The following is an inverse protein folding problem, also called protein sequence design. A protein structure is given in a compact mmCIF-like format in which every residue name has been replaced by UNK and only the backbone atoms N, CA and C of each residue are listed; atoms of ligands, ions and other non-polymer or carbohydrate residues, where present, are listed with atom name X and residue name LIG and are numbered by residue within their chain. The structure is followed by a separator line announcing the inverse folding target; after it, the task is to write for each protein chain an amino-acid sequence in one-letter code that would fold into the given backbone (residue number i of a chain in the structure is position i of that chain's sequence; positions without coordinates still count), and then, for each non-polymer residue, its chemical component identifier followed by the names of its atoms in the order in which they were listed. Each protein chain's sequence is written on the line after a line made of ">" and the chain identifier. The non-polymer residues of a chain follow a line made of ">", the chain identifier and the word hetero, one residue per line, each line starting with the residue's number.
data_IF_121681713062
#
_entry.id   IF_121681713062
#
_cell.length_a   1.000
_cell.length_b   1.000
_cell.length_c   1.000
_cell.angle_alpha   90.00
_cell.angle_beta   90.00
_cell.angle_gamma   90.00
#
_symmetry.space_group_name_H-M   'P 1'
#
loop_
_entity.id
_entity.type
_entity.pdbx_description
1 polymer ?
#
# COMPACT_ATOMS: atom_id res chain seq x y z
N UNK A 1 -2.87 -9.31 -33.84
CA UNK A 1 -1.85 -9.36 -32.45
C UNK A 1 -0.76 -9.86 -33.07
N UNK A 2 0.30 -8.61 -32.84
CA UNK A 2 1.44 -8.46 -33.67
C UNK A 2 2.29 -9.70 -32.54
N UNK A 3 2.63 -11.12 -33.21
CA UNK A 3 3.39 -12.06 -32.17
C UNK A 3 4.95 -11.57 -32.29
N UNK A 4 5.06 -10.56 -31.43
CA UNK A 4 6.39 -10.38 -30.79
C UNK A 4 7.07 -11.46 -30.02
N UNK A 5 7.74 -12.22 -30.43
CA UNK A 5 8.40 -13.07 -29.14
C UNK A 5 8.67 -12.63 -28.08
N UNK A 6 9.02 -13.31 -27.05
CA UNK A 6 9.32 -13.11 -25.86
C UNK A 6 10.64 -12.80 -25.85
N UNK A 7 11.32 -11.84 -25.77
CA UNK A 7 12.91 -11.59 -25.42
C UNK A 7 13.29 -12.42 -24.08
N UNK A 8 13.94 -13.85 -24.32
CA UNK A 8 14.48 -14.64 -23.59
C UNK A 8 15.64 -13.86 -22.70
N UNK A 9 15.60 -13.45 -21.49
CA UNK A 9 16.97 -13.02 -20.94
C UNK A 9 17.39 -13.87 -19.83
N UNK A 10 18.84 -13.58 -20.13
CA UNK A 10 19.43 -14.59 -18.53
C UNK A 10 19.04 -14.70 -17.44
N UNK A 11 18.90 -15.22 -16.46
CA UNK A 11 18.26 -14.97 -15.10
C UNK A 11 19.17 -13.92 -14.03
N UNK A 12 21.18 -13.99 -14.46
CA UNK A 12 21.70 -13.34 -13.60
C UNK A 12 21.13 -11.79 -13.83
N UNK A 13 21.00 -11.69 -15.41
CA UNK A 13 20.82 -9.98 -15.92
C UNK A 13 19.63 -9.87 -14.96
N UNK A 14 18.69 -10.79 -14.91
CA UNK A 14 17.16 -10.21 -14.26
C UNK A 14 17.26 -9.51 -12.89
N UNK A 15 17.94 -10.69 -11.78
CA UNK A 15 18.64 -10.68 -10.90
C UNK A 15 19.34 -9.53 -10.44
N UNK A 16 20.24 -9.28 -11.64
CA UNK A 16 20.75 -7.22 -11.55
C UNK A 16 19.79 -6.46 -11.47
N UNK A 17 18.98 -6.36 -12.58
CA UNK A 17 17.81 -5.54 -12.39
C UNK A 17 17.09 -5.39 -11.56
N UNK A 18 16.36 -6.64 -11.01
CA UNK A 18 16.02 -6.21 -10.13
C UNK A 18 16.00 -6.01 -8.41
N UNK A 19 17.71 -6.55 -8.42
CA UNK A 19 18.41 -6.19 -6.85
C UNK A 19 18.68 -4.06 -7.35
N UNK A 20 19.09 -3.99 -8.49
CA UNK A 20 19.52 -2.50 -8.35
C UNK A 20 18.60 -1.72 -8.37
N UNK A 21 17.40 -2.41 -8.42
CA UNK A 21 15.54 -1.44 -7.95
C UNK A 21 15.66 -1.60 -6.81
N UNK A 22 15.88 -2.25 -6.25
CA UNK A 22 15.33 -2.41 -4.70
C UNK A 22 16.57 -2.47 -3.77
N UNK A 23 17.77 -2.16 -4.30
CA UNK A 23 18.48 -1.32 -3.44
C UNK A 23 18.81 0.21 -3.83
N UNK A 24 17.61 0.75 -4.46
CA UNK A 24 17.85 2.19 -4.00
C UNK A 24 16.51 2.73 -3.04
N UNK A 25 16.72 3.54 -2.14
CA UNK A 25 15.85 4.06 -1.85
C UNK A 25 14.66 4.72 -1.94
N UNK A 26 15.40 5.04 -3.21
CA UNK A 26 14.20 5.74 -3.95
C UNK A 26 14.38 5.78 -5.27
N UNK A 27 13.22 5.66 -5.86
CA UNK A 27 13.27 5.42 -7.56
C UNK A 27 11.84 6.24 -8.37
N UNK A 28 12.04 6.50 -9.30
CA UNK A 28 11.47 7.12 -10.17
C UNK A 28 10.20 6.88 -10.61
N UNK A 29 10.11 5.21 -11.00
CA UNK A 29 9.07 4.53 -11.72
C UNK A 29 8.66 3.37 -10.41
N UNK A 30 7.53 2.46 -10.45
CA UNK A 30 7.46 1.21 -10.36
C UNK A 30 8.03 0.44 -11.00
N UNK A 31 8.43 -0.75 -10.74
CA UNK A 31 8.88 -2.22 -11.95
C UNK A 31 8.10 -2.85 -11.65
N UNK A 32 7.40 -4.02 -13.38
CA UNK A 32 6.86 -4.97 -13.42
C UNK A 32 7.94 -6.00 -14.29
N UNK A 33 7.44 -7.12 -13.25
CA UNK A 33 8.07 -8.50 -13.35
C UNK A 33 7.08 -9.21 -14.18
N UNK A 34 7.04 -8.98 -15.55
CA UNK A 34 6.03 -9.84 -16.28
C UNK A 34 6.66 -11.12 -17.13
N UNK A 35 6.18 -12.18 -17.30
CA UNK A 35 5.94 -13.09 -17.69
C UNK A 35 4.95 -14.22 -18.12
N UNK A 36 5.39 -15.50 -18.45
CA UNK A 36 4.51 -16.29 -18.74
C UNK A 36 4.38 -17.13 -17.68
N UNK A 37 2.79 -17.58 -16.64
CA UNK A 37 3.03 -18.84 -15.97
C UNK A 37 3.94 -19.74 -15.93
N UNK A 38 4.04 -20.13 -14.56
CA UNK A 38 4.81 -21.27 -14.52
C UNK A 38 6.63 -20.71 -15.21
N UNK A 39 6.63 -19.83 -14.81
CA UNK A 39 7.98 -19.31 -15.29
C UNK A 39 8.87 -18.88 -13.64
N UNK A 40 8.58 -19.57 -12.71
CA UNK A 40 9.22 -19.34 -11.77
C UNK A 40 9.54 -17.71 -11.26
N UNK A 41 8.52 -16.60 -11.56
CA UNK A 41 8.82 -15.23 -11.25
C UNK A 41 8.41 -15.06 -9.74
N UNK A 42 7.14 -16.01 -8.84
CA UNK A 42 7.12 -15.59 -7.38
C UNK A 42 8.44 -16.91 -6.88
N UNK A 43 8.49 -17.74 -7.05
CA UNK A 43 9.74 -18.17 -6.52
C UNK A 43 11.41 -17.59 -6.38
N UNK A 44 11.59 -17.08 -7.60
CA UNK A 44 12.60 -15.97 -7.82
C UNK A 44 12.61 -14.82 -6.52
N UNK A 45 11.58 -14.45 -6.49
CA UNK A 45 11.53 -13.68 -5.18
C UNK A 45 11.70 -14.22 -3.95
N UNK A 46 10.30 -14.83 -3.66
CA UNK A 46 10.61 -15.26 -2.39
C UNK A 46 11.75 -16.49 -1.86
N UNK A 47 12.43 -17.29 -2.87
CA UNK A 47 13.53 -18.48 -2.23
C UNK A 47 15.08 -17.31 -2.15
N UNK A 48 14.82 -16.80 -3.64
CA UNK A 48 16.29 -16.17 -3.87
C UNK A 48 16.48 -14.85 -3.70
N UNK A 49 15.58 -13.46 -3.55
CA UNK A 49 15.88 -11.98 -3.15
C UNK A 49 15.29 -11.66 -2.18
N UNK A 50 14.20 -12.41 -1.75
CA UNK A 50 13.48 -11.78 -0.48
C UNK A 50 14.15 -12.00 1.05
N UNK A 51 14.99 -12.69 0.92
CA UNK A 51 16.16 -13.05 2.18
C UNK A 51 17.24 -12.10 2.37
N UNK A 52 17.42 -11.54 1.05
CA UNK A 52 18.65 -10.27 0.82
C UNK A 52 17.75 -9.36 0.74
N UNK A 53 16.77 -8.72 0.55
CA UNK A 53 16.22 -7.61 0.75
C UNK A 53 15.18 -7.22 2.03
N UNK A 54 15.35 -8.26 3.08
CA UNK A 54 15.58 -7.92 4.54
C UNK A 54 16.41 -7.97 5.21
N UNK A 55 17.72 -8.34 4.76
CA UNK A 55 18.97 -7.78 5.54
C UNK A 55 19.51 -6.56 5.48
N UNK A 56 19.72 -5.83 6.52
CA UNK A 56 20.51 -4.29 6.92
C UNK A 56 19.45 -3.55 6.82
N UNK A 57 19.37 -2.32 6.46
CA UNK A 57 18.50 -1.43 6.74
C UNK A 57 17.08 -2.01 5.71
N UNK A 58 17.14 -2.64 5.17
CA UNK A 58 15.99 -3.16 4.32
C UNK A 58 14.73 -3.56 4.86
N UNK A 59 13.83 -3.07 4.21
CA UNK A 59 12.69 -3.64 4.78
C UNK A 59 11.79 -3.84 3.58
N UNK A 60 11.13 -5.45 3.17
CA UNK A 60 10.25 -5.60 1.92
C UNK A 60 8.96 -5.98 2.65
N UNK A 61 8.40 -5.54 2.12
CA UNK A 61 6.49 -5.56 2.25
C UNK A 61 5.93 -6.70 0.73
N UNK A 62 5.63 -7.77 1.14
CA UNK A 62 4.96 -8.90 0.31
C UNK A 62 3.54 -9.06 0.16
N UNK A 63 2.89 -8.88 -0.94
CA UNK A 63 1.37 -8.81 -0.62
C UNK A 63 1.23 -9.77 -1.89
N UNK A 64 0.56 -11.03 -2.08
CA UNK A 64 -0.24 -12.06 -3.35
C UNK A 64 -1.58 -11.52 -2.83
N UNK A 65 -2.03 -10.77 -4.59
CA UNK A 65 -3.71 -11.00 -3.79
C UNK A 65 -4.29 -12.41 -4.29
N UNK A 66 -3.65 -13.29 -4.94
CA UNK A 66 -4.24 -14.84 -5.12
C UNK A 66 -3.86 -15.47 -4.02
N UNK A 67 -3.40 -15.07 -2.95
CA UNK A 67 -3.08 -15.74 -1.73
C UNK A 67 -4.65 -16.08 -1.37
N UNK A 68 -6.26 -16.05 -1.11
CA UNK A 68 -6.91 -16.08 -1.05
C UNK A 68 -7.63 -17.51 -1.43
N UNK A 69 -7.24 -17.46 -2.45
CA UNK A 69 -7.49 -18.59 -3.99
C UNK A 69 -7.35 -19.83 -3.15
N UNK A 70 -7.93 -20.51 -2.53
CA UNK A 70 -7.40 -21.60 -2.19
C UNK A 70 -7.66 -22.85 -3.04
N UNK A 71 -8.41 -22.85 -4.16
CA UNK A 71 -7.61 -24.06 -5.00
C UNK A 71 -6.21 -23.84 -6.03
N UNK A 72 -6.09 -22.48 -6.27
CA UNK A 72 -5.36 -22.10 -6.68
C UNK A 72 -3.59 -21.72 -6.34
N UNK A 73 -3.48 -21.89 -5.07
CA UNK A 73 -2.32 -20.95 -4.37
C UNK A 73 -0.99 -22.09 -3.75
N UNK A 74 -0.02 -21.84 -3.94
CA UNK A 74 1.37 -22.53 -3.24
C UNK A 74 1.16 -23.06 -1.70
N UNK A 75 0.36 -21.89 -1.18
CA UNK A 75 0.32 -22.60 0.38
C UNK A 75 -0.36 -22.78 0.38
N UNK A 76 -1.53 -23.56 0.30
CA UNK A 76 -2.34 -24.85 0.16
C UNK A 76 -2.26 -25.97 -0.57
N UNK A 77 -0.50 -26.62 -0.94
CA UNK A 77 -0.44 -27.37 -2.00
C UNK A 77 -0.99 -27.62 -3.03
N UNK A 78 -1.38 -26.79 -3.56
CA UNK A 78 -1.72 -26.15 -5.03
C UNK A 78 -1.28 -25.07 -5.88
N UNK A 79 -1.20 -25.35 -7.09
CA UNK A 79 -0.55 -24.48 -8.15
C UNK A 79 -1.35 -23.60 -8.51
N UNK A 80 -0.89 -22.02 -8.38
CA UNK A 80 -0.97 -20.79 -9.61
C UNK A 80 -1.65 -21.72 -10.67
N UNK A 81 -2.85 -21.15 -11.02
CA UNK A 81 -3.74 -22.15 -12.57
C UNK A 81 -2.87 -21.26 -13.99
N UNK A 82 -2.80 -22.55 -14.63
CA UNK A 82 -2.59 -22.55 -15.78
C UNK A 82 -3.24 -21.00 -16.88
N UNK A 83 -4.77 -20.97 -16.44
CA UNK A 83 -5.39 -20.29 -17.42
C UNK A 83 -5.51 -18.69 -16.44
N UNK A 84 -6.05 -18.01 -17.38
CA UNK A 84 -6.31 -16.56 -16.84
C UNK A 84 -6.98 -16.61 -15.43
N UNK A 85 -6.59 -15.39 -13.93
CA UNK A 85 -7.40 -15.67 -13.39
C UNK A 85 -9.20 -14.74 -13.47
N UNK A 86 -9.24 -14.28 -14.66
CA UNK A 86 -11.00 -14.08 -14.88
C UNK A 86 -11.35 -15.45 -15.07
N UNK A 87 -11.30 -16.99 -14.88
CA UNK A 87 -11.67 -17.63 -15.10
C UNK A 87 -11.86 -18.96 -13.41
N UNK A 88 -10.45 -18.30 -12.58
CA UNK A 88 -10.84 -18.75 -11.41
C UNK A 88 -11.84 -17.65 -10.65
N UNK A 89 -12.54 -18.82 -9.33
CA UNK A 89 -13.21 -17.87 -8.42
C UNK A 89 -12.84 -16.70 -7.97
N UNK A 90 -13.48 -15.73 -8.07
CA UNK A 90 -13.01 -14.10 -7.45
C UNK A 90 -12.56 -14.53 -6.12
N UNK A 91 -11.71 -13.84 -6.13
CA UNK A 91 -11.74 -13.61 -4.52
C UNK A 91 -12.15 -11.96 -4.20
N UNK A 92 -13.03 -11.29 -3.27
CA UNK A 92 -13.18 -9.78 -2.60
C UNK A 92 -12.25 -8.97 -2.94
N UNK A 93 -12.83 -7.84 -2.70
CA UNK A 93 -11.78 -6.56 -2.96
C UNK A 93 -11.64 -6.22 -1.59
N UNK A 94 -12.88 -6.34 -0.48
CA UNK A 94 -12.13 -6.00 0.92
C UNK A 94 -11.24 -7.02 1.40
N UNK A 95 -10.99 -8.25 1.10
CA UNK A 95 -9.65 -8.46 1.55
C UNK A 95 -8.44 -9.07 0.89
N UNK A 96 -8.82 -7.96 -0.52
CA UNK A 96 -7.30 -7.56 -0.94
C UNK A 96 -6.84 -6.25 -0.22
N UNK A 97 -7.68 -5.25 -0.06
CA UNK A 97 -7.59 -4.03 0.28
C UNK A 97 -6.93 -4.44 1.61
N UNK A 98 -7.50 -5.74 2.93
CA UNK A 98 -7.03 -5.54 4.14
C UNK A 98 -5.55 -6.02 4.11
N UNK A 99 -5.36 -6.98 3.11
CA UNK A 99 -3.62 -7.56 2.91
C UNK A 99 -3.09 -6.42 2.36
N UNK A 100 -3.28 -5.29 1.80
CA UNK A 100 -2.20 -4.10 0.86
C UNK A 100 -2.10 -3.21 2.53
N UNK A 101 -3.07 -3.26 3.07
CA UNK A 101 -3.44 -2.06 3.85
C UNK A 101 -2.26 -2.33 5.34
N UNK A 102 -2.52 -3.61 5.75
CA UNK A 102 -2.32 -5.00 6.90
C UNK A 102 -0.58 -4.57 6.50
N UNK A 103 -0.50 -4.67 4.82
CA UNK A 103 1.81 -4.81 5.14
C UNK A 103 1.99 -3.37 4.73
N UNK A 104 1.09 -2.73 4.48
CA UNK A 104 1.81 -1.33 4.83
C UNK A 104 1.81 -0.54 5.79
N UNK A 105 0.78 -1.10 6.58
CA UNK A 105 0.43 -0.38 7.71
C UNK A 105 1.75 -0.91 9.33
N UNK A 106 1.96 -2.27 8.93
CA UNK A 106 3.21 -2.94 8.87
C UNK A 106 4.57 -2.57 8.93
N UNK A 107 5.29 -2.25 7.67
CA UNK A 107 5.83 -1.28 7.10
C UNK A 107 5.86 -0.34 7.56
N UNK A 108 4.92 0.70 7.95
CA UNK A 108 4.70 2.02 8.30
C UNK A 108 4.84 1.76 9.76
N UNK A 109 4.54 1.13 10.69
CA UNK A 109 5.22 0.97 12.20
C UNK A 109 6.31 0.92 12.39
N UNK A 110 7.14 -0.13 11.48
CA UNK A 110 8.49 -0.15 11.58
C UNK A 110 9.12 1.06 11.43
N UNK A 111 8.53 1.71 10.13
CA UNK A 111 9.15 3.32 9.90
C UNK A 111 9.06 4.12 10.91
N UNK A 112 8.02 4.31 11.84
CA UNK A 112 7.89 4.70 13.38
C UNK A 112 8.97 4.34 14.45
N UNK A 113 8.99 2.68 14.53
CA UNK A 113 9.81 2.90 15.68
C UNK A 113 11.74 2.60 15.07
N UNK A 114 11.51 2.87 14.27
CA UNK A 114 13.23 3.88 13.40
C UNK A 114 13.70 4.80 13.55
N UNK A 115 12.14 5.88 13.99
CA UNK A 115 12.26 7.20 13.83
C UNK A 115 12.22 8.38 12.89
N UNK A 116 11.86 7.09 11.79
CA UNK A 116 11.97 7.82 10.36
C UNK A 116 10.38 8.62 10.25
N UNK A 117 9.32 8.10 10.70
CA UNK A 117 7.85 8.33 10.57
C UNK A 117 8.06 9.21 12.10
N UNK A 118 7.29 10.51 12.01
CA UNK A 118 6.68 11.42 12.89
C UNK A 118 5.38 12.21 12.67
N UNK A 119 4.38 11.96 13.71
CA UNK A 119 3.29 12.55 13.92
C UNK A 119 3.22 13.93 12.60
N UNK A 120 4.15 14.59 12.58
CA UNK A 120 3.96 15.94 12.19
C UNK A 120 3.73 15.46 10.57
N UNK A 121 5.37 14.57 9.92
CA UNK A 121 4.79 13.95 8.99
C UNK A 121 3.75 13.37 8.43
N UNK A 122 2.78 12.78 9.13
CA UNK A 122 2.00 12.49 8.82
C UNK A 122 1.17 13.57 8.87
N UNK A 123 0.76 14.21 9.59
CA UNK A 123 -0.31 14.94 9.40
C UNK A 123 -0.10 15.94 7.90
N UNK A 124 1.17 16.51 7.64
CA UNK A 124 1.54 17.49 6.74
C UNK A 124 1.39 16.44 5.29
N UNK A 125 1.55 15.23 5.05
CA UNK A 125 1.43 14.35 3.94
C UNK A 125 -0.09 13.80 3.95
N UNK A 126 -1.23 14.31 5.13
CA UNK A 126 -2.15 13.75 4.94
C UNK A 126 -2.82 15.19 4.75
N UNK A 127 -2.35 16.25 5.14
CA UNK A 127 -3.34 17.74 4.86
C UNK A 127 -2.76 18.31 3.24
N UNK A 128 -1.87 17.65 2.50
CA UNK A 128 -1.69 17.75 1.09
C UNK A 128 -3.27 17.10 0.44
N UNK A 129 -3.53 16.39 0.74
CA UNK A 129 -4.47 15.82 -0.38
C UNK A 129 -5.77 15.70 0.85
N UNK A 130 -6.12 15.94 1.92
CA UNK A 130 -7.69 15.96 2.28
C UNK A 130 -7.49 17.44 3.24
N UNK A 131 -8.79 17.38 3.06
CA UNK A 131 -9.66 18.49 4.57
C UNK A 131 -9.85 18.23 5.82
N UNK A 132 -8.95 18.40 6.47
CA UNK A 132 -9.10 17.92 7.83
C UNK A 132 -10.25 18.29 8.54
N UNK A 133 -10.48 19.20 9.04
CA UNK A 133 -10.73 20.05 10.05
C UNK A 133 -12.34 19.67 10.10
N UNK A 134 -12.76 19.19 9.31
CA UNK A 134 -14.43 18.93 9.85
C UNK A 134 -14.22 17.27 10.58
N UNK A 135 -13.38 16.90 10.18
CA UNK A 135 -13.01 15.48 10.34
C UNK A 135 -11.99 15.40 11.82
N UNK A 136 -11.57 15.84 12.12
CA UNK A 136 -10.88 16.05 13.51
C UNK A 136 -11.62 16.51 14.06
N UNK A 137 -12.46 17.67 13.89
CA UNK A 137 -13.60 18.08 15.47
C UNK A 137 -14.84 16.93 15.21
N UNK A 138 -14.87 16.17 14.29
CA UNK A 138 -15.84 14.87 14.50
C UNK A 138 -15.10 13.99 15.90
N UNK A 139 -13.78 13.71 15.55
CA UNK A 139 -12.95 12.77 16.41
C UNK A 139 -12.57 13.27 18.02
N UNK A 140 -12.56 14.70 17.77
CA UNK A 140 -12.17 15.38 19.34
C UNK A 140 -13.86 15.35 19.86
N UNK A 141 -15.10 15.88 19.31
CA UNK A 141 -16.36 15.95 19.68
C UNK A 141 -16.85 14.59 20.49
N UNK A 142 -15.91 13.35 19.73
CA UNK A 142 -16.42 11.60 20.54
C UNK A 142 -18.10 11.50 20.25
N UNK A 143 -18.14 10.38 20.55
CA UNK A 143 -19.35 9.81 20.96
C UNK A 143 -20.22 10.51 21.82
N UNK A 144 -19.91 11.25 22.31
CA UNK A 144 -20.53 11.94 23.85
C UNK A 144 -20.63 13.15 23.52
N UNK A 145 -21.33 14.25 23.48
CA UNK A 145 -21.65 15.63 23.57
C UNK A 145 -21.21 16.35 24.56
N UNK A 146 -19.78 15.80 25.14
CA UNK A 146 -19.38 17.04 25.85
C UNK A 146 -18.75 18.04 24.99
N UNK A 147 -19.38 19.11 25.22
CA UNK A 147 -19.11 20.95 25.04
C UNK A 147 -17.28 21.48 25.48
N UNK A 148 -16.70 20.68 24.45
CA UNK A 148 -15.16 21.93 24.40
C UNK A 148 -15.71 22.29 23.15
N UNK A 149 -16.28 23.32 23.49
CA UNK A 149 -16.36 23.92 22.03
C UNK A 149 -15.00 24.36 21.50
N UNK A 150 -14.65 23.81 20.62
CA UNK A 150 -13.63 23.76 19.71
C UNK A 150 -13.81 25.03 18.81
N UNK A 151 -13.08 26.35 19.21
CA UNK A 151 -13.17 27.18 18.43
C UNK A 151 -13.13 27.41 16.81
N UNK A 152 -14.14 27.74 16.72
CA UNK A 152 -13.96 27.82 14.52
C UNK A 152 -12.82 28.09 13.92
N UNK A 153 -12.33 28.99 14.86
CA UNK A 153 -10.38 29.89 14.31
C UNK A 153 -9.37 29.08 14.63
N UNK A 154 -9.44 27.67 15.06
CA UNK A 154 -8.23 26.98 15.17
C UNK A 154 -7.51 26.26 14.41
N UNK A 155 -6.83 26.92 13.83
CA UNK A 155 -5.92 26.09 13.20
C UNK A 155 -5.46 24.63 12.97
N UNK A 156 -5.38 24.33 11.56
CA UNK A 156 -4.84 22.55 11.28
C UNK A 156 -4.34 21.51 12.20
N UNK A 157 -3.20 22.27 12.75
CA UNK A 157 -2.17 21.92 13.19
C UNK A 157 -2.74 21.79 15.07
N UNK A 158 -3.81 22.74 15.61
CA UNK A 158 -3.65 22.84 16.81
C UNK A 158 -4.77 21.73 16.59
N UNK A 159 -5.85 21.55 15.92
CA UNK A 159 -7.31 20.21 15.67
C UNK A 159 -6.46 19.13 15.49
N UNK A 160 -5.27 18.96 14.96
CA UNK A 160 -4.49 17.57 14.52
C UNK A 160 -3.83 17.35 15.92
N UNK A 161 -2.73 18.26 17.05
CA UNK A 161 -2.68 18.03 17.85
C UNK A 161 -3.86 17.42 19.50
N UNK A 162 -4.97 17.96 19.15
CA UNK A 162 -5.77 17.78 20.06
C UNK A 162 -6.61 16.46 19.81
N UNK A 163 -6.67 16.54 18.93
CA UNK A 163 -7.17 14.72 18.45
C UNK A 163 -6.39 14.05 18.63
N UNK A 164 -4.60 13.90 18.13
CA UNK A 164 -4.12 12.97 18.52
C UNK A 164 -4.06 12.73 20.15
N UNK A 165 -4.46 13.71 21.06
CA UNK A 165 -4.35 13.70 22.27
C UNK A 165 -5.64 12.64 23.05
N UNK A 166 -6.68 13.26 21.81
CA UNK A 166 -7.87 12.71 22.39
C UNK A 166 -7.79 11.19 21.95
N UNK A 167 -7.62 10.95 21.19
CA UNK A 167 -7.20 9.66 20.62
C UNK A 167 -6.69 9.02 21.19
N UNK A 168 -5.00 9.45 21.67
CA UNK A 168 -4.33 8.77 22.34
C UNK A 168 -5.00 8.42 23.71
N UNK A 169 -5.96 9.08 24.75
CA UNK A 169 -6.53 9.01 25.92
C UNK A 169 -7.73 7.65 25.92
N UNK A 170 -8.43 7.99 24.79
CA UNK A 170 -9.04 6.28 24.07
C UNK A 170 -8.05 4.64 23.78
N UNK A 171 -7.24 5.28 23.25
CA UNK A 171 -6.14 4.23 22.66
C UNK A 171 -5.45 2.93 24.21
N UNK A 172 -5.52 1.75 24.04
CA UNK A 172 -4.64 0.99 24.84
C UNK A 172 -3.63 1.19 25.15
N UNK A 173 -2.62 1.08 25.93
CA UNK A 173 -1.17 2.00 25.77
C UNK A 173 -0.51 0.59 25.32
N UNK A 174 -1.16 -0.17 26.01
CA UNK A 174 -0.66 -1.69 26.11
C UNK A 174 -0.63 -2.39 24.65
N UNK A 175 -1.55 -2.17 24.29
CA UNK A 175 -1.38 -2.81 22.65
C UNK A 175 -0.43 -1.92 21.66
N UNK A 176 -0.63 -0.44 22.56
CA UNK A 176 0.97 0.38 21.35
C UNK A 176 2.28 -0.14 21.69
N UNK A 177 2.29 -0.90 22.81
CA UNK A 177 3.85 -1.00 23.43
C UNK A 177 3.95 -2.44 22.71
N UNK A 178 3.02 -3.35 22.20
CA UNK A 178 3.55 -4.23 21.55
C UNK A 178 3.77 -3.89 20.07
N UNK A 179 2.82 -2.89 19.27
CA UNK A 179 3.39 -2.49 17.96
C UNK A 179 4.61 -2.17 17.88
N UNK A 180 5.03 -1.35 18.91
CA UNK A 180 6.09 -0.64 19.10
C UNK A 180 7.55 -1.62 19.78
N UNK A 181 6.84 -2.83 20.02
CA UNK A 181 8.10 -4.31 20.51
C UNK A 181 8.60 -3.48 22.12
N UNK A 182 7.75 -2.79 22.62
CA UNK A 182 8.83 -2.06 23.71
C UNK A 182 8.29 -3.00 25.08
N UNK A 183 7.88 -4.18 24.93
CA UNK A 183 7.48 -5.10 25.78
C UNK A 183 8.67 -6.10 25.83
N UNK A 184 9.52 -6.13 24.52
CA UNK A 184 10.64 -6.99 24.73
C UNK A 184 11.98 -6.75 25.56
N UNK A 185 12.48 -7.32 26.56
CA UNK A 185 13.56 -7.11 27.17
C UNK A 185 15.15 -6.42 26.70
N UNK A 186 14.50 -6.18 25.10
CA UNK A 186 16.06 -5.73 24.28
C UNK A 186 15.86 -4.64 24.02
N UNK A 187 15.42 -4.14 24.22
CA UNK A 187 15.54 -2.30 23.85
C UNK A 187 14.83 -1.26 24.79
N UNK A 188 16.27 -0.90 25.69
CA UNK A 188 15.89 0.31 26.49
C UNK A 188 16.01 1.51 25.64
N UNK A 189 14.71 2.31 24.86
CA UNK A 189 14.34 3.05 24.43
C UNK A 189 14.05 4.06 25.70
N UNK A 190 14.65 5.53 25.65
CA UNK A 190 14.33 6.46 26.82
C UNK A 190 13.17 6.78 26.32
N UNK A 191 12.41 7.27 27.68
CA UNK A 191 11.18 7.41 27.92
C UNK A 191 10.69 9.01 26.91
N UNK A 192 11.08 9.47 26.46
CA UNK A 192 10.86 10.76 25.53
C UNK A 192 10.68 10.10 24.27
N UNK A 193 11.26 9.20 23.63
CA UNK A 193 11.64 8.82 22.46
C UNK A 193 10.57 7.87 22.12
N UNK A 194 10.20 7.13 23.51
CA UNK A 194 9.32 5.98 23.54
C UNK A 194 7.46 6.81 23.65
N UNK A 195 7.57 7.98 23.64
CA UNK A 195 6.40 8.96 24.16
C UNK A 195 6.17 9.17 22.39
N UNK A 196 7.00 9.94 22.15
CA UNK A 196 7.12 10.40 20.31
C UNK A 196 7.01 9.28 19.26
N UNK A 197 7.11 8.04 19.71
CA UNK A 197 6.97 7.07 18.89
C UNK A 197 5.60 6.38 19.05
N UNK A 198 4.93 6.43 20.44
CA UNK A 198 3.57 6.30 20.67
C UNK A 198 2.50 7.34 19.93
N UNK A 199 2.95 8.52 20.17
CA UNK A 199 2.11 9.80 19.53
C UNK A 199 2.24 9.34 17.87
N UNK A 200 3.74 9.09 17.39
CA UNK A 200 3.24 8.59 15.65
C UNK A 200 2.37 7.51 15.50
N UNK A 201 2.03 6.54 16.48
CA UNK A 201 0.96 5.67 16.06
C UNK A 201 -0.33 5.76 16.29
N UNK A 202 -0.76 6.62 17.27
CA UNK A 202 -1.54 7.27 17.55
C UNK A 202 -2.26 8.24 16.46
N UNK A 203 -1.00 8.65 15.71
CA UNK A 203 -0.94 9.75 14.32
C UNK A 203 -1.76 8.91 13.20
N UNK A 204 -0.84 8.08 13.06
CA UNK A 204 -1.60 7.00 12.12
C UNK A 204 -2.70 6.48 11.75
N UNK A 205 -3.15 6.40 13.23
CA UNK A 205 -4.55 5.44 13.77
C UNK A 205 -5.73 6.82 13.48
N UNK A 206 -5.53 7.64 13.48
CA UNK A 206 -6.19 8.85 13.18
C UNK A 206 -6.04 9.56 12.35
N UNK A 207 -4.85 9.02 11.25
CA UNK A 207 -5.27 9.61 10.11
C UNK A 207 -6.04 8.34 9.23
N UNK A 208 -6.28 7.35 9.65
CA UNK A 208 -7.02 6.41 9.19
C UNK A 208 -8.24 6.30 9.43
N UNK A 209 -8.65 6.62 10.75
CA UNK A 209 -9.80 7.39 11.01
C UNK A 209 -10.56 8.59 10.17
N UNK A 210 -9.54 9.95 10.04
CA UNK A 210 -10.23 10.91 8.87
C UNK A 210 -10.07 10.24 7.49
N UNK A 211 -9.51 9.55 7.09
CA UNK A 211 -9.72 8.81 5.44
C UNK A 211 -11.11 7.76 5.98
N UNK A 212 -11.27 7.22 7.01
CA UNK A 212 -12.51 6.23 6.68
C UNK A 212 -13.82 7.27 6.94
N UNK A 213 -14.04 8.14 7.60
CA UNK A 213 -15.27 9.03 8.01
C UNK A 213 -15.13 9.87 6.58
N UNK A 214 -13.98 10.59 5.78
CA UNK A 214 -14.31 11.11 4.69
C UNK A 214 -14.92 9.93 3.64
N UNK A 215 -14.40 8.93 3.26
CA UNK A 215 -14.76 8.01 2.48
C UNK A 215 -16.80 7.72 3.01
N UNK A 216 -16.99 7.63 4.12
CA UNK A 216 -18.37 7.65 4.63
C UNK A 216 -19.16 8.51 3.91
N UNK A 217 -18.62 9.68 3.88
CA UNK A 217 -19.20 10.76 3.41
C UNK A 217 -19.48 10.87 1.61
N UNK A 218 -18.38 9.78 1.37
CA UNK A 218 -18.96 9.55 -0.15
C UNK A 218 -19.37 8.18 -0.84
N UNK A 219 -19.87 7.51 0.35
CA UNK A 219 -20.76 6.33 0.15
C UNK A 219 -22.27 5.88 -0.93
N UNK A 220 -22.78 6.90 -0.68
CA UNK A 220 -23.82 6.94 -1.67
C UNK A 220 -23.63 7.69 -3.05
N UNK A 221 -22.43 8.14 -3.22
CA UNK A 221 -22.11 8.39 -4.36
C UNK A 221 -21.26 7.64 -5.07
N UNK A 222 -20.52 6.62 -4.64
CA UNK A 222 -20.09 5.35 -4.62
C UNK A 222 -20.80 4.56 -5.34
N UNK A 223 -22.07 4.11 -4.51
CA UNK A 223 -23.18 3.04 -4.68
C UNK A 223 -23.69 3.88 -6.21
N UNK A 224 -24.33 4.88 -6.10
CA UNK A 224 -24.75 4.99 -7.37
C UNK A 224 -23.77 5.14 -8.52
N UNK A 225 -22.66 5.64 -8.50
CA UNK A 225 -21.07 5.15 -9.89
C UNK A 225 -21.31 3.52 -10.23
N UNK A 226 -21.25 3.01 -8.70
CA UNK A 226 -21.80 1.07 -9.04
C UNK A 226 -22.74 0.77 -10.01
N UNK A 227 -24.13 1.54 -9.68
CA UNK A 227 -25.40 0.78 -10.54
C UNK A 227 -25.58 1.42 -11.81
N UNK A 228 -24.66 2.62 -11.60
CA UNK A 228 -24.95 3.22 -13.61
C UNK A 228 -23.87 2.67 -14.28
N UNK A 229 -22.34 1.70 -13.57
CA UNK A 229 -21.49 1.91 -14.29
C UNK A 229 -20.78 2.67 -14.95
N UNK A 230 -21.14 4.04 -14.20
CA UNK A 230 -20.28 5.19 -14.65
C UNK A 230 -18.93 4.93 -14.54
N UNK A 231 -18.08 6.42 -14.44
CA UNK A 231 -16.67 6.41 -14.04
C UNK A 231 -16.27 7.70 -12.71
N UNK A 232 -15.67 7.87 -12.45
CA UNK A 232 -15.16 8.36 -11.51
C UNK A 232 -13.86 8.46 -10.80
N UNK A 233 -13.13 9.46 -11.47
CA UNK A 233 -11.89 9.45 -10.80
C UNK A 233 -11.76 9.89 -9.59
N UNK A 234 -12.36 10.92 -9.04
CA UNK A 234 -12.53 11.06 -7.13
C UNK A 234 -12.75 10.21 -6.46
N UNK A 235 -13.75 9.37 -6.72
CA UNK A 235 -14.55 8.78 -6.23
C UNK A 235 -13.46 7.69 -6.02
N UNK A 236 -13.14 6.77 -7.33
CA UNK A 236 -11.63 5.51 -7.09
C UNK A 236 -10.42 6.49 -6.51
N UNK A 237 -10.08 7.54 -6.57
CA UNK A 237 -8.49 7.80 -5.60
C UNK A 237 -9.05 7.33 -4.49
N UNK A 238 -10.66 8.30 -3.68
CA UNK A 238 -11.02 7.75 -1.96
C UNK A 238 -10.90 6.58 -1.64
N UNK A 239 -11.06 5.66 -2.41
CA UNK A 239 -11.09 4.40 -2.01
C UNK A 239 -9.54 3.65 -2.54
N UNK A 240 -8.64 4.20 -2.56
CA UNK A 240 -7.39 3.76 -2.51
C UNK A 240 -6.24 5.33 -1.79
N UNK A 241 -6.95 6.34 -0.68
CA UNK A 241 -6.59 7.05 0.03
C UNK A 241 -5.40 6.85 1.05
N UNK A 242 -6.00 5.63 1.75
CA UNK A 242 -5.35 5.04 2.61
C UNK A 242 -3.89 4.36 2.24
N UNK A 243 -3.71 3.07 0.83
CA UNK A 243 -2.85 2.64 1.31
C UNK A 243 -1.72 3.57 0.38
N UNK A 244 -2.46 4.80 -0.90
CA UNK A 244 -1.41 5.52 -1.30
C UNK A 244 -0.74 6.66 -0.22
N UNK A 245 -1.49 7.05 0.84
CA UNK A 245 -0.81 7.73 1.40
C UNK A 245 -0.15 7.17 3.04
N UNK A 246 -0.20 5.86 3.16
CA UNK A 246 1.38 4.87 3.59
C UNK A 246 2.62 4.54 2.56
N UNK A 247 2.11 4.63 1.18
CA UNK A 247 3.58 4.66 0.56
C UNK A 247 3.89 5.82 -0.09
N UNK A 248 3.21 7.11 0.29
CA UNK A 248 3.72 8.25 0.08
C UNK A 248 4.92 8.30 1.49
N UNK A 249 4.05 8.08 2.47
CA UNK A 249 4.92 8.30 3.98
C UNK A 249 6.01 7.45 3.54
N UNK A 250 6.01 5.95 3.59
CA UNK A 250 7.13 5.50 3.34
C UNK A 250 8.05 5.74 2.29
N UNK A 251 7.91 6.21 1.69
CA UNK A 251 8.83 7.43 0.40
C UNK A 251 9.46 7.96 1.48
N UNK A 252 9.21 8.85 1.78
CA UNK A 252 9.37 9.89 2.43
C UNK A 252 10.10 9.58 3.59
N UNK A 253 9.55 8.68 4.33
CA UNK A 253 10.85 7.97 5.39
C UNK A 253 12.07 7.16 4.71
N UNK A 254 11.75 7.12 3.39
CA UNK A 254 13.02 6.28 2.80
C UNK A 254 14.02 6.79 3.25
N UNK A 255 15.32 6.41 3.79
CA UNK A 255 16.58 7.34 3.88
C UNK A 255 17.64 5.55 3.68
N UNK A 256 18.76 6.24 3.19
CA UNK A 256 20.26 5.32 2.78
C UNK A 256 20.78 5.19 4.29
N UNK A 257 21.25 3.92 3.85
CA UNK A 257 21.82 3.22 5.59
C UNK A 257 20.89 2.79 6.55
N UNK A 258 19.19 3.75 6.78
CA UNK A 258 18.83 3.77 7.69
C UNK A 258 17.36 2.61 8.04
N UNK A 259 16.59 3.54 6.90
CA UNK A 259 15.17 2.95 6.45
C UNK A 259 15.12 2.92 5.22
N UNK A 260 14.56 1.41 4.21
CA UNK A 260 14.76 1.02 2.86
C UNK A 260 13.90 0.41 2.89
N UNK A 261 12.62 1.10 2.53
CA UNK A 261 10.89 0.38 2.60
C UNK A 261 11.43 -0.49 0.84
N UNK A 262 10.58 -1.72 0.91
CA UNK A 262 10.44 -2.18 -0.36
C UNK A 262 8.82 -2.99 -0.78
N UNK A 263 8.49 -2.94 -1.62
CA UNK A 263 7.29 -3.38 -1.43
C UNK A 263 7.07 -4.41 -3.04
N UNK A 264 6.63 -5.42 -2.88
CA UNK A 264 6.04 -6.90 -3.90
C UNK A 264 5.09 -6.65 -3.99
N UNK A 265 4.27 -6.63 -4.62
CA UNK A 265 2.52 -7.08 -5.36
C UNK A 265 2.84 -7.80 -6.31
N UNK A 266 2.35 -9.45 -5.32
CA UNK A 266 2.24 -10.36 -6.32
C UNK A 266 1.15 -10.39 -7.22
N UNK A 267 0.93 -11.06 -8.11
CA UNK A 267 -0.37 -11.39 -8.87
C UNK A 267 -1.46 -9.78 -8.79
N UNK A 268 -1.20 -8.63 -9.67
CA UNK A 268 -1.91 -7.39 -9.31
C UNK A 268 -3.01 -7.97 -9.90
N UNK A 269 -2.90 -8.39 -11.43
CA UNK A 269 -4.29 -9.00 -12.32
C UNK A 269 -5.42 -9.01 -12.27
N UNK A 270 -5.06 -9.66 -10.35
CA UNK A 270 -6.75 -10.21 -9.46
C UNK A 270 -7.29 -9.01 -9.49
N UNK A 271 -6.90 -7.64 -8.78
CA UNK A 271 -7.72 -6.86 -8.68
C UNK A 271 -9.09 -6.44 -9.65
N UNK A 272 -8.26 -6.61 -11.14
CA UNK A 272 -9.31 -6.52 -11.92
C UNK A 272 -10.76 -7.29 -11.78
N UNK A 273 -10.65 -8.25 -11.29
CA UNK A 273 -11.55 -9.57 -11.11
C UNK A 273 -12.32 -9.53 -10.03
N UNK A 274 -11.82 -8.89 -9.00
CA UNK A 274 -12.41 -9.06 -7.54
C UNK A 274 -14.14 -8.80 -7.68
N UNK A 275 -14.42 -9.35 -6.45
CA UNK A 275 -15.77 -9.29 -6.28
C UNK A 275 -16.05 -7.88 -5.10
N UNK A 276 -17.05 -7.29 -5.17
CA UNK A 276 -18.00 -6.24 -4.25
C UNK A 276 -18.36 -7.22 -3.35
N UNK A 277 -17.94 -7.12 -1.93
CA UNK A 277 -19.42 -7.63 -1.00
C UNK A 277 -20.54 -6.58 -0.71
N UNK A 278 -20.13 -5.15 -0.79
CA UNK A 278 -20.53 -3.97 -0.58
C UNK A 278 -20.45 -3.03 -1.49
N UNK A 279 -21.56 -2.81 -2.15
CA UNK A 279 -22.00 -1.43 -3.12
C UNK A 279 -21.14 -0.17 -2.67
N UNK A 280 -21.65 -0.02 -1.28
CA UNK A 280 -21.23 1.12 -0.70
C UNK A 280 -19.61 1.35 -0.17
N UNK A 281 -18.78 0.40 -0.55
CA UNK A 281 -17.40 0.22 0.70
C UNK A 281 -16.55 0.55 -0.25
N UNK A 282 -16.76 0.24 -1.55
CA UNK A 282 -15.51 0.46 -2.87
C UNK A 282 -16.07 0.43 -4.17
N UNK A 283 -15.22 1.75 -5.05
CA UNK A 283 -15.50 0.99 -6.04
C UNK A 283 -15.20 -0.43 -7.04
N UNK A 284 -15.78 -0.37 -7.66
CA UNK A 284 -15.30 -2.11 -8.45
C UNK A 284 -13.87 -2.44 -8.74
N UNK A 285 -13.89 -3.68 -8.91
CA UNK A 285 -12.44 -4.26 -8.75
C UNK A 285 -11.31 -3.35 -10.11
N UNK A 286 -11.61 -2.91 -11.06
CA UNK A 286 -11.03 -2.64 -11.95
C UNK A 286 -10.95 -1.38 -12.01
N UNK A 287 -11.88 -0.49 -11.74
CA UNK A 287 -11.67 1.04 -11.18
C UNK A 287 -10.50 0.85 -9.76
N UNK A 288 -10.58 0.73 -8.70
CA UNK A 288 -9.98 0.34 -7.75
C UNK A 288 -8.23 0.05 -8.49
N UNK A 289 -8.08 -1.25 -8.98
CA UNK A 289 -6.99 -1.49 -9.82
C UNK A 289 -6.12 -0.21 -10.22
N UNK A 290 -7.14 0.41 -11.27
CA UNK A 290 -6.09 1.07 -12.10
C UNK A 290 -6.42 2.59 -10.96
N UNK A 291 -6.95 2.73 -10.52
CA UNK A 291 -6.77 3.78 -9.24
C UNK A 291 -5.42 3.97 -9.05
N UNK A 292 -5.42 2.69 -8.51
CA UNK A 292 -3.77 2.18 -7.25
C UNK A 292 -2.48 1.94 -8.36
N UNK A 293 -2.77 1.70 -9.28
CA UNK A 293 -1.70 1.37 -10.37
C UNK A 293 -1.21 2.78 -10.72
N UNK A 294 -2.08 3.60 -11.17
CA UNK A 294 -2.21 5.23 -11.30
C UNK A 294 -1.37 6.40 -10.32
N UNK A 295 -1.88 5.92 -9.27
CA UNK A 295 -1.51 7.01 -8.22
C UNK A 295 0.36 6.55 -7.73
N UNK A 296 -0.01 5.11 -7.81
CA UNK A 296 1.24 4.61 -7.31
C UNK A 296 2.69 4.96 -8.96
N UNK A 297 2.42 4.58 -10.01
CA UNK A 297 3.15 5.76 -10.99
C UNK A 297 3.19 7.36 -11.25
N UNK A 298 2.37 7.88 -10.50
CA UNK A 298 2.16 9.55 -10.33
C UNK A 298 3.18 9.57 -9.26
N UNK A 299 3.22 9.24 -8.02
CA UNK A 299 4.01 9.22 -6.72
C UNK A 299 5.29 8.90 -7.47
N UNK A 300 5.95 7.81 -7.89
CA UNK A 300 6.96 8.12 -8.38
C UNK A 300 7.36 8.64 -9.73
N UNK A 301 6.85 9.26 -10.53
CA UNK A 301 7.07 10.25 -11.37
C UNK A 301 7.43 11.60 -10.60
N UNK A 302 6.37 12.42 -9.92
CA UNK A 302 6.47 13.35 -9.34
C UNK A 302 7.47 13.65 -7.91
N UNK A 303 7.03 12.31 -7.31
CA UNK A 303 7.90 12.83 -5.68
C UNK A 303 9.31 11.42 -5.87
N UNK A 304 9.35 10.66 -6.40
CA UNK A 304 10.08 9.29 -6.08
C UNK A 304 10.04 8.90 -4.92
N UNK A 305 9.32 7.40 -5.52
CA UNK A 305 8.87 6.64 -4.57
C UNK A 305 9.94 5.65 -3.99
N UNK A 306 9.41 4.66 -3.15
CA UNK A 306 10.48 3.51 -2.69
C UNK A 306 10.16 2.40 -3.11
N UNK A 307 11.14 1.66 -4.00
CA UNK A 307 11.06 0.43 -4.39
C UNK A 307 9.60 -0.21 -4.29
N UNK A 308 8.68 -0.30 -5.57
CA UNK A 308 7.71 -1.46 -6.20
C UNK A 308 7.81 -1.74 -7.24
N UNK A 309 7.91 -3.49 -6.95
CA UNK A 309 7.73 -4.31 -7.50
C UNK A 309 6.14 -5.08 -7.86
N UNK A 310 5.78 -5.11 -9.26
CA UNK A 310 4.21 -5.60 -9.58
C UNK A 310 5.11 -6.68 -10.17
N UNK A 311 3.78 -7.97 -9.94
CA UNK A 311 4.32 -9.10 -10.50
C UNK A 311 3.05 -9.58 -11.08
N UNK A 312 2.89 -10.50 -12.14
CA UNK A 312 2.09 -10.39 -12.94
C UNK A 312 2.30 -11.41 -14.08
N UNK A 313 1.25 -12.28 -14.92
CA UNK A 313 1.39 -13.09 -15.98
C UNK A 313 0.22 -12.46 -16.99
N UNK A 314 -0.37 -11.17 -16.62
CA UNK A 314 -1.32 -10.91 -17.45
C UNK A 314 -0.85 -10.02 -18.19
N UNK A 315 -1.25 -10.77 -19.56
CA UNK A 315 -0.55 -9.86 -21.15
C UNK A 315 -0.73 -8.61 -21.32
N UNK A 316 -2.23 -7.93 -20.33
CA UNK A 316 -2.00 -6.62 -20.74
C UNK A 316 -0.97 -5.98 -20.28
N UNK A 317 -0.14 -6.23 -19.19
CA UNK A 317 1.17 -5.56 -18.44
C UNK A 317 2.07 -5.82 -19.70
N UNK A 318 2.43 -6.35 -20.65
CA UNK A 318 3.04 -6.53 -21.53
C UNK A 318 3.02 -5.43 -22.56
N UNK A 319 2.18 -4.85 -23.03
CA UNK A 319 1.44 -4.02 -24.33
C UNK A 319 1.13 -2.44 -24.01
N UNK A 320 -0.41 -3.17 -23.25
CA UNK A 320 -1.35 -2.01 -23.23
C UNK A 320 -1.11 -0.85 -22.18
N UNK A 321 -0.54 -1.88 -21.05
CA UNK A 321 -0.01 -0.92 -19.67
C UNK A 321 1.25 0.12 -20.00
N UNK A 322 2.09 -0.05 -20.78
CA UNK A 322 2.64 0.95 -21.49
C UNK A 322 1.50 2.08 -21.79
N UNK A 323 0.90 2.19 -23.06
CA UNK A 323 0.04 2.63 -23.43
C UNK A 323 -0.68 3.71 -22.66
N UNK A 324 -1.54 3.09 -21.94
CA UNK A 324 -2.48 3.44 -20.79
C UNK A 324 -2.07 4.15 -19.70
N UNK A 325 -0.54 4.17 -19.54
CA UNK A 325 -0.08 4.39 -18.14
C UNK A 325 1.22 5.10 -18.68
N UNK A 326 1.98 5.33 -20.33
CA UNK A 326 2.46 6.32 -20.80
C UNK A 326 4.07 6.38 -20.18
N UNK A 327 4.50 5.39 -19.59
CA UNK A 327 5.73 4.70 -19.22
C UNK A 327 6.71 3.77 -19.87
N UNK A 328 7.99 3.83 -20.47
CA UNK A 328 8.44 2.62 -21.16
C UNK A 328 9.32 2.17 -20.18
N UNK A 329 9.85 2.25 -19.07
CA UNK A 329 10.95 1.40 -18.31
C UNK A 329 9.82 0.96 -17.28
N UNK A 330 8.31 0.62 -17.19
CA UNK A 330 7.52 0.30 -16.47
C UNK A 330 7.84 -1.24 -16.53
N UNK A 331 8.63 -2.04 -17.76
CA UNK A 331 8.27 -3.50 -17.98
C UNK A 331 9.50 -4.09 -17.47
N UNK A 332 9.60 -5.01 -17.21
CA UNK A 332 10.37 -5.77 -17.49
C UNK A 332 9.63 -7.50 -17.20
N UNK A 333 9.47 -7.46 -18.69
CA UNK A 333 9.01 -8.61 -19.57
C UNK A 333 10.17 -9.97 -20.42
N UNK A 334 10.39 -11.22 -19.23
CA UNK A 334 11.13 -12.23 -19.44
C UNK A 334 10.55 -13.66 -19.03
N UNK A 335 10.36 -14.58 -19.68
CA UNK A 335 10.51 -15.92 -19.73
C UNK A 335 12.11 -16.05 -18.71
N UNK A 336 11.84 -17.01 -17.63
CA UNK A 336 12.80 -17.33 -17.04
C UNK A 336 12.26 -18.69 -17.37
N UNK A 337 13.93 -19.28 -18.75
CA UNK A 337 14.11 -20.30 -18.61
C UNK A 337 14.90 -21.27 -17.58
N UNK A 338 13.87 -21.95 -16.71
CA UNK A 338 14.93 -22.61 -16.12
C UNK A 338 15.67 -24.04 -16.95
N UNK A 339 16.72 -24.09 -16.94
CA UNK A 339 17.15 -25.37 -17.32
C UNK A 339 17.17 -26.31 -15.93
#
# INVERSE_FOLDING_TARGET
>A
MVYKQWKIIPRPLLETVLNNHAQRHRVPQPLILHGPRGAGKTTLILERLLGEWNKGPHLTGYVDFAESIKDHHPQFNQSFPWASWSNCPPTTLPNCRTKLESCLESMAHKGVQLGSISSHQIFSTLSKWHGLNTALRHVIAGNGAAKNAVSEKASGSVLWDRAVFALSARCNAQEIDVILGLTEKKKNVPLEEASYYREAVVALRLAKEVIKQQQSWRANAIAHLNRTGGFSRSLANSCTDWPCLLMELLSQAAEIDHFQPKLVINNVEVLKNVILLDENSSVCGSMYHDSLIWRLIALGANERCFPVVLVTSDSYYSYLAYMDFGFPDIFISREILIP
#
